data_IF_355175306237
#
_entry.id   IF_355175306237
#
_cell.length_a   1.000
_cell.length_b   1.000
_cell.length_c   1.000
_cell.angle_alpha   90.00
_cell.angle_beta   90.00
_cell.angle_gamma   90.00
#
_symmetry.space_group_name_H-M   'P 1'
#
loop_
_entity.id
_entity.type
_entity.pdbx_description
1 polymer ?
#
# COMPACT_ATOMS: atom_id res chain seq x y z
N UNK A 1 16.87 7.95 -9.42
CA UNK A 1 16.58 7.15 -10.14
C UNK A 1 16.93 7.48 -11.76
N UNK A 2 17.77 6.48 -12.06
CA UNK A 2 17.86 6.66 -13.78
C UNK A 2 16.90 6.17 -14.36
N UNK A 3 15.57 6.97 -15.15
CA UNK A 3 15.07 6.66 -15.67
C UNK A 3 15.49 5.62 -16.67
N UNK A 4 14.55 4.63 -17.61
CA UNK A 4 15.24 3.65 -18.47
C UNK A 4 15.69 4.47 -19.73
N UNK A 5 16.71 5.15 -19.86
CA UNK A 5 16.98 6.07 -21.17
C UNK A 5 18.20 5.12 -21.31
N UNK A 6 18.35 4.19 -21.30
CA UNK A 6 19.05 2.67 -22.06
C UNK A 6 18.02 1.94 -22.56
N UNK A 7 17.75 1.83 -23.99
CA UNK A 7 17.15 0.81 -24.57
C UNK A 7 18.05 -0.23 -25.32
N UNK A 8 18.00 -1.50 -24.65
CA UNK A 8 19.11 -2.59 -24.98
C UNK A 8 18.48 -3.12 -26.34
N UNK A 9 19.49 -3.55 -27.63
CA UNK A 9 18.74 -3.92 -28.93
C UNK A 9 19.64 -5.17 -29.10
N UNK A 10 19.40 -6.21 -29.18
CA UNK A 10 19.98 -7.71 -29.16
C UNK A 10 20.40 -7.52 -30.44
N UNK A 11 21.68 -7.82 -31.02
CA UNK A 11 22.42 -7.63 -32.43
C UNK A 11 22.46 -9.53 -32.30
N UNK A 12 22.44 -9.67 -33.91
CA UNK A 12 22.67 -10.96 -34.61
C UNK A 12 23.49 -10.92 -35.65
N UNK A 13 23.87 -11.95 -36.33
CA UNK A 13 25.11 -11.94 -37.35
C UNK A 13 25.23 -11.35 -38.66
N UNK A 14 23.59 -10.99 -39.07
CA UNK A 14 23.23 -10.29 -40.29
C UNK A 14 23.34 -8.91 -40.10
N UNK A 15 24.00 -8.21 -41.00
CA UNK A 15 24.37 -6.52 -40.51
C UNK A 15 22.68 -5.89 -41.26
N UNK A 16 22.13 -6.54 -42.43
CA UNK A 16 20.72 -5.93 -42.76
C UNK A 16 19.92 -6.05 -41.38
N UNK A 17 19.96 -7.17 -40.96
CA UNK A 17 18.87 -7.69 -39.40
C UNK A 17 19.24 -6.97 -38.83
N UNK A 18 20.66 -6.80 -38.26
CA UNK A 18 20.61 -5.36 -37.36
C UNK A 18 20.17 -4.37 -37.14
N UNK A 19 20.21 -3.43 -38.95
CA UNK A 19 20.04 -2.21 -39.07
C UNK A 19 18.17 -2.32 -39.17
N UNK A 20 17.24 -3.04 -39.38
CA UNK A 20 16.02 -3.04 -38.91
C UNK A 20 16.05 -3.45 -37.62
N UNK A 21 16.83 -4.18 -36.98
CA UNK A 21 15.90 -4.41 -35.00
C UNK A 21 16.53 -2.95 -34.79
N UNK A 22 17.27 -1.91 -34.79
CA UNK A 22 17.39 -1.02 -34.59
C UNK A 22 16.44 -0.15 -35.30
N UNK A 23 16.10 0.13 -36.25
CA UNK A 23 14.66 1.15 -36.95
C UNK A 23 13.39 0.83 -36.30
N UNK A 24 13.47 -0.41 -35.97
CA UNK A 24 11.93 -0.88 -35.47
C UNK A 24 12.01 -0.48 -33.74
N UNK A 25 13.23 -0.31 -32.87
CA UNK A 25 13.27 0.02 -31.51
C UNK A 25 13.15 0.96 -31.61
N UNK A 26 14.07 2.09 -32.61
CA UNK A 26 13.91 3.41 -32.55
C UNK A 26 12.14 4.38 -33.10
N UNK A 27 11.57 3.36 -33.59
CA UNK A 27 10.06 3.73 -34.16
C UNK A 27 9.21 3.44 -32.55
N UNK A 28 9.65 2.34 -31.89
CA UNK A 28 9.29 1.95 -30.58
C UNK A 28 9.02 2.98 -29.82
N UNK A 29 10.03 4.01 -29.78
CA UNK A 29 10.74 5.04 -28.79
C UNK A 29 9.16 6.19 -28.45
N UNK A 30 8.62 6.76 -29.41
CA UNK A 30 7.85 7.82 -29.22
C UNK A 30 6.58 7.17 -28.31
N UNK A 31 6.29 6.33 -28.74
CA UNK A 31 4.78 5.39 -28.49
C UNK A 31 5.34 5.39 -27.27
N UNK A 32 6.36 4.75 -26.67
CA UNK A 32 6.83 4.04 -24.82
C UNK A 32 6.67 5.67 -24.04
N UNK A 33 7.21 7.04 -25.11
CA UNK A 33 6.85 8.22 -24.11
C UNK A 33 5.64 8.50 -24.25
N UNK A 34 4.69 8.32 -25.25
CA UNK A 34 3.39 9.01 -25.10
C UNK A 34 2.55 7.69 -24.35
N UNK A 35 2.90 6.69 -24.17
CA UNK A 35 2.14 5.79 -23.33
C UNK A 35 2.62 6.31 -22.01
N UNK A 36 4.20 6.50 -21.67
CA UNK A 36 4.22 7.13 -20.20
C UNK A 36 4.13 8.10 -19.84
N UNK A 37 3.73 9.10 -20.65
CA UNK A 37 3.31 10.67 -20.50
C UNK A 37 1.77 10.48 -19.93
N UNK A 38 0.66 9.50 -21.07
CA UNK A 38 -0.50 9.09 -20.16
C UNK A 38 -0.46 8.49 -19.18
N UNK A 39 0.32 7.51 -18.63
CA UNK A 39 0.21 7.00 -17.08
C UNK A 39 0.52 7.77 -16.06
N UNK A 40 1.47 9.10 -16.55
CA UNK A 40 1.40 9.66 -15.46
C UNK A 40 0.42 11.01 -15.30
N UNK A 41 0.03 11.17 -16.62
CA UNK A 41 -1.23 11.99 -16.35
C UNK A 41 -2.42 11.46 -15.52
N UNK A 42 -2.39 10.27 -15.44
CA UNK A 42 -3.55 9.19 -15.34
C UNK A 42 -3.54 8.96 -13.60
N UNK A 43 -2.02 9.07 -13.13
CA UNK A 43 -1.77 9.46 -11.69
C UNK A 43 -1.59 10.27 -11.18
N UNK A 44 -1.16 11.32 -11.97
CA UNK A 44 -1.48 12.72 -11.55
C UNK A 44 -3.21 12.48 -10.80
N UNK A 45 -4.21 12.87 -12.04
CA UNK A 45 -5.82 12.65 -11.52
C UNK A 45 -6.28 11.77 -10.17
N UNK A 46 -5.43 10.62 -10.51
CA UNK A 46 -5.98 9.71 -9.42
C UNK A 46 -5.49 10.23 -8.08
N UNK A 47 -4.40 11.14 -8.25
CA UNK A 47 -3.90 11.51 -6.79
C UNK A 47 -4.52 12.55 -6.40
N UNK A 48 -4.93 13.61 -7.16
CA UNK A 48 -5.71 14.75 -7.21
C UNK A 48 -7.03 14.10 -6.57
N UNK A 49 -7.44 13.06 -7.47
CA UNK A 49 -8.97 12.26 -6.77
C UNK A 49 -8.71 12.02 -5.30
N UNK A 50 -7.76 11.23 -5.18
CA UNK A 50 -7.48 10.28 -3.64
C UNK A 50 -7.33 11.62 -2.63
N UNK A 51 -6.54 12.63 -3.24
CA UNK A 51 -6.63 13.90 -1.99
C UNK A 51 -7.76 14.09 -1.78
N UNK A 52 -8.88 14.49 -2.96
CA UNK A 52 -10.33 15.29 -2.66
C UNK A 52 -10.77 14.23 -1.79
N UNK A 53 -11.01 13.09 -2.13
CA UNK A 53 -11.64 12.01 -1.04
C UNK A 53 -11.06 11.97 -0.05
N UNK A 54 -9.93 12.14 0.75
CA UNK A 54 -9.16 12.29 2.34
C UNK A 54 -9.37 13.66 2.77
N UNK A 55 -9.70 14.53 1.94
CA UNK A 55 -9.90 15.76 2.75
C UNK A 55 -11.63 15.90 2.59
N UNK A 56 -12.91 14.70 2.25
CA UNK A 56 -13.84 14.84 2.09
C UNK A 56 -14.15 14.26 3.29
N UNK A 57 -14.69 14.99 4.42
CA UNK A 57 -14.97 15.00 5.78
C UNK A 57 -15.94 13.57 6.04
N UNK A 58 -15.17 12.95 7.12
CA UNK A 58 -15.84 11.69 7.08
C UNK A 58 -17.39 11.28 7.80
N UNK A 59 -18.70 11.65 7.12
CA UNK A 59 -20.04 11.47 7.23
C UNK A 59 -20.57 11.01 8.93
N UNK A 60 -19.79 10.35 9.41
CA UNK A 60 -20.25 10.01 11.05
C UNK A 60 -18.99 10.71 11.90
N UNK A 61 -18.32 11.88 11.56
CA UNK A 61 -16.98 12.36 12.57
C UNK A 61 -17.54 12.85 13.61
N UNK A 62 -19.32 13.71 13.21
CA UNK A 62 -19.84 14.02 14.31
C UNK A 62 -20.50 12.88 15.28
N UNK A 63 -21.12 11.78 14.49
CA UNK A 63 -21.34 11.03 15.81
C UNK A 63 -20.32 10.30 16.21
N UNK A 64 -18.83 10.45 15.97
CA UNK A 64 -17.48 9.36 16.45
C UNK A 64 -17.60 10.42 17.19
N UNK A 65 -17.09 11.63 17.21
CA UNK A 65 -17.09 13.23 18.38
C UNK A 65 -18.17 12.58 19.60
N UNK A 66 -19.56 12.84 19.03
CA UNK A 66 -20.36 12.63 20.44
C UNK A 66 -20.22 11.02 21.19
N UNK A 67 -19.87 10.21 20.32
CA UNK A 67 -19.61 9.18 20.92
C UNK A 67 -18.57 8.25 21.96
N UNK A 68 -17.33 9.54 21.10
CA UNK A 68 -16.44 9.59 22.38
C UNK A 68 -16.41 10.57 23.53
N UNK A 69 -16.75 11.54 23.13
CA UNK A 69 -16.80 12.55 24.16
C UNK A 69 -17.83 12.07 25.41
N UNK A 70 -19.25 11.12 24.85
CA UNK A 70 -20.13 10.18 26.13
C UNK A 70 -19.19 9.55 26.87
N UNK A 71 -18.35 8.72 26.10
CA UNK A 71 -17.71 7.31 26.29
C UNK A 71 -16.83 8.48 27.42
N UNK A 72 -15.72 9.41 27.16
CA UNK A 72 -15.12 10.18 27.91
C UNK A 72 -15.46 10.55 29.13
N UNK A 73 -16.94 11.21 29.50
CA UNK A 73 -17.98 11.87 30.15
C UNK A 73 -17.81 10.61 30.79
N UNK A 74 -18.39 9.25 30.72
CA UNK A 74 -18.49 7.80 31.47
C UNK A 74 -17.43 7.90 31.95
N UNK A 75 -16.08 7.80 31.17
CA UNK A 75 -15.35 6.74 31.77
C UNK A 75 -14.64 8.00 33.09
N UNK A 76 -14.75 8.99 33.33
CA UNK A 76 -14.70 9.90 33.57
C UNK A 76 -14.94 9.90 35.03
N UNK A 77 -16.40 9.53 35.08
CA UNK A 77 -17.77 9.14 35.91
C UNK A 77 -17.29 7.65 36.74
N UNK A 78 -16.87 6.78 35.83
CA UNK A 78 -16.42 5.49 36.09
C UNK A 78 -15.25 5.42 36.83
N UNK A 79 -14.56 6.09 36.67
CA UNK A 79 -12.63 6.04 36.98
C UNK A 79 -13.07 6.73 38.61
N UNK A 80 -14.19 7.78 39.25
CA UNK A 80 -14.44 7.72 40.50
C UNK A 80 -14.72 6.89 41.45
N UNK A 81 -14.53 5.52 40.83
CA UNK A 81 -15.19 4.27 41.80
C UNK A 81 -14.32 2.97 41.98
N UNK A 82 -12.50 3.25 41.67
CA UNK A 82 -11.66 2.40 41.38
C UNK A 82 -10.39 3.62 41.87
N UNK A 83 -10.20 3.86 43.34
CA UNK A 83 -9.31 3.99 43.96
C UNK A 83 -8.46 2.11 44.29
N UNK A 84 -7.78 2.31 43.56
CA UNK A 84 -6.95 0.84 43.42
C UNK A 84 -7.48 -0.78 44.39
N UNK A 85 -7.49 -1.74 44.00
CA UNK A 85 -7.27 -2.94 44.67
C UNK A 85 -5.51 -3.14 44.56
N UNK A 86 -4.46 -3.03 44.95
CA UNK A 86 -3.73 -3.84 45.05
C UNK A 86 -3.43 -4.89 44.99
N UNK A 87 -3.45 -5.58 43.77
CA UNK A 87 -3.50 -7.23 44.34
C UNK A 87 -2.20 -7.93 43.51
N UNK A 88 -1.29 -8.16 44.20
CA UNK A 88 0.02 -8.95 44.45
C UNK A 88 -0.89 -10.50 43.88
N UNK A 89 -0.07 -10.80 43.09
CA UNK A 89 0.38 -12.53 42.62
C UNK A 89 0.88 -12.86 41.29
N UNK A 90 2.19 -13.19 40.94
CA UNK A 90 2.52 -14.25 40.03
C UNK A 90 2.59 -13.87 38.73
N UNK A 91 4.09 -13.92 37.70
CA UNK A 91 4.18 -14.47 36.54
C UNK A 91 4.44 -16.02 36.95
N UNK A 92 3.98 -16.44 35.97
CA UNK A 92 4.49 -17.75 35.13
C UNK A 92 4.84 -17.52 33.92
N UNK A 93 5.91 -17.65 32.96
CA UNK A 93 6.14 -17.83 31.43
C UNK A 93 5.20 -18.76 31.38
N UNK A 94 4.44 -18.71 30.25
CA UNK A 94 3.99 -19.38 29.18
C UNK A 94 4.68 -18.95 27.88
N UNK A 95 5.56 -19.66 27.17
CA UNK A 95 6.18 -20.64 26.66
C UNK A 95 5.35 -21.43 25.81
N UNK A 96 5.15 -21.33 24.35
CA UNK A 96 4.83 -22.61 24.28
C UNK A 96 3.22 -22.60 23.40
N UNK A 97 2.58 -21.92 22.46
CA UNK A 97 1.64 -22.86 21.29
C UNK A 97 1.28 -21.90 20.07
N UNK A 98 2.67 -22.15 19.35
CA UNK A 98 2.08 -21.46 17.87
C UNK A 98 1.82 -22.42 16.95
N UNK A 99 0.37 -22.31 16.74
CA UNK A 99 -0.61 -22.89 16.18
C UNK A 99 -0.34 -23.42 14.37
N UNK A 100 -0.27 -24.84 14.28
CA UNK A 100 0.65 -25.27 12.76
C UNK A 100 -0.32 -24.35 11.29
N UNK A 101 0.65 -24.13 10.73
CA UNK A 101 0.48 -24.01 8.86
C UNK A 101 0.21 -25.48 8.29
N UNK A 102 -0.85 -26.16 7.95
CA UNK A 102 -1.46 -27.04 7.47
C UNK A 102 -1.23 -26.77 6.06
N UNK A 103 -0.07 -26.67 5.16
CA UNK A 103 0.50 -26.60 4.11
C UNK A 103 -0.72 -27.66 2.98
N UNK A 104 -1.59 -26.91 2.36
CA UNK A 104 -2.39 -28.18 1.19
C UNK A 104 -0.87 -28.83 0.83
N UNK A 105 -1.32 -29.99 0.34
CA UNK A 105 -0.04 -30.98 -0.28
C UNK A 105 -0.56 -30.97 -1.25
N UNK A 106 -0.16 -30.65 -2.65
CA UNK A 106 -0.81 -31.09 -4.20
C UNK A 106 0.05 -32.19 -5.21
N UNK A 107 0.09 -33.48 -4.72
CA UNK A 107 0.70 -34.52 -5.16
C UNK A 107 -0.51 -35.17 -5.37
N UNK A 108 -1.35 -36.17 -7.05
CA UNK A 108 -0.14 -35.74 -8.10
C UNK A 108 -1.28 -36.65 -9.19
#
# INVERSE_FOLDING_TARGET
MIGQLRHTVTLGTDVFGNLQRMDNALEGLPIKEQACREQLSNLQTQLETAKAEVQKPFPREAELNTKTARLEELNSLLNLDHKEPEIVDAEPDEDQRSPERRRPQLER
#
